data_IF_737912588128
#
_entry.id   IF_737912588128
#
_cell.length_a   1.000
_cell.length_b   1.000
_cell.length_c   1.000
_cell.angle_alpha   90.00
_cell.angle_beta   90.00
_cell.angle_gamma   90.00
#
_symmetry.space_group_name_H-M   'P 1'
#
loop_
_entity.id
_entity.type
_entity.pdbx_description
1 polymer ?
#
# COMPACT_ATOMS: atom_id res chain seq x y z
N UNK A 1 -14.18 -69.08 -18.67
CA UNK A 1 -15.49 -69.51 -18.58
C UNK A 1 -16.18 -68.39 -18.40
N UNK A 2 -16.76 -68.59 -19.87
CA UNK A 2 -17.82 -67.54 -20.67
C UNK A 2 -18.44 -66.49 -20.72
N UNK A 3 -18.43 -65.89 -22.07
CA UNK A 3 -18.38 -65.70 -23.44
C UNK A 3 -20.54 -65.73 -23.42
N UNK A 4 -20.73 -64.93 -23.64
CA UNK A 4 -21.68 -64.47 -24.98
C UNK A 4 -22.06 -63.57 -25.31
N UNK A 5 -21.62 -63.28 -26.52
CA UNK A 5 -22.35 -62.74 -27.57
C UNK A 5 -23.51 -62.32 -27.54
N UNK A 6 -24.14 -61.20 -27.29
CA UNK A 6 -25.49 -60.79 -28.42
C UNK A 6 -25.61 -59.42 -29.56
N UNK A 7 -25.38 -60.03 -30.80
CA UNK A 7 -25.40 -58.85 -31.74
C UNK A 7 -27.66 -58.60 -32.13
N UNK A 8 -27.35 -57.84 -32.26
CA UNK A 8 -28.82 -57.08 -32.80
C UNK A 8 -28.99 -55.74 -33.59
N UNK A 9 -28.79 -55.82 -34.96
CA UNK A 9 -28.62 -55.02 -35.73
C UNK A 9 -30.36 -54.14 -36.00
N UNK A 10 -30.07 -53.21 -36.50
CA UNK A 10 -31.41 -52.35 -37.65
C UNK A 10 -31.87 -51.10 -36.68
N UNK A 11 -31.03 -49.97 -37.21
CA UNK A 11 -31.89 -49.20 -38.96
C UNK A 11 -32.09 -48.08 -39.29
N UNK A 12 -31.37 -47.34 -39.85
CA UNK A 12 -32.35 -45.45 -40.45
C UNK A 12 -33.13 -44.90 -39.58
N UNK A 13 -32.20 -44.01 -39.57
CA UNK A 13 -32.94 -42.67 -39.54
C UNK A 13 -31.82 -41.16 -39.64
N UNK A 14 -32.41 -40.58 -40.90
CA UNK A 14 -31.55 -39.86 -41.27
C UNK A 14 -32.28 -38.38 -40.82
N UNK A 15 -31.46 -37.72 -39.91
CA UNK A 15 -32.16 -36.58 -39.35
C UNK A 15 -30.75 -35.79 -39.06
N UNK A 16 -30.49 -35.13 -40.38
CA UNK A 16 -29.39 -33.78 -40.60
C UNK A 16 -29.41 -32.52 -39.62
N UNK A 17 -29.67 -32.39 -38.18
CA UNK A 17 -29.62 -31.51 -37.44
C UNK A 17 -28.20 -30.56 -37.62
N UNK A 18 -28.38 -29.69 -38.61
CA UNK A 18 -27.25 -28.84 -38.50
C UNK A 18 -27.26 -28.46 -37.03
N UNK A 19 -26.34 -28.34 -35.77
CA UNK A 19 -26.32 -27.67 -35.19
C UNK A 19 -25.06 -26.64 -35.35
N UNK A 20 -25.59 -25.63 -36.20
CA UNK A 20 -24.66 -24.40 -36.23
C UNK A 20 -24.15 -24.42 -34.68
N UNK A 21 -23.08 -24.49 -34.26
CA UNK A 21 -22.10 -23.68 -33.35
C UNK A 21 -21.85 -23.06 -33.78
N UNK A 22 -22.85 -21.21 -34.05
CA UNK A 22 -21.40 -20.72 -33.67
C UNK A 22 -20.78 -19.81 -32.41
N UNK A 23 -19.62 -20.42 -32.58
CA UNK A 23 -18.98 -19.90 -31.69
C UNK A 23 -18.85 -18.31 -31.65
N UNK A 24 -19.64 -18.01 -30.71
CA UNK A 24 -19.72 -16.57 -30.29
C UNK A 24 -17.73 -16.56 -30.42
N UNK A 25 -17.38 -16.29 -31.04
CA UNK A 25 -16.08 -15.18 -31.32
C UNK A 25 -16.70 -13.97 -30.34
N UNK A 26 -16.15 -13.71 -28.78
CA UNK A 26 -16.70 -12.10 -28.63
C UNK A 26 -15.31 -11.69 -29.19
N UNK A 27 -16.08 -11.08 -30.70
CA UNK A 27 -15.17 -10.11 -31.57
C UNK A 27 -14.66 -8.96 -31.11
N UNK A 28 -13.11 -8.96 -30.57
CA UNK A 28 -12.77 -7.60 -29.78
C UNK A 28 -13.52 -6.68 -30.53
N UNK A 29 -13.84 -5.01 -30.14
CA UNK A 29 -14.44 -4.33 -31.11
C UNK A 29 -13.49 -3.62 -31.80
N UNK A 30 -13.11 -4.17 -33.00
CA UNK A 30 -12.28 -3.43 -33.38
C UNK A 30 -12.11 -1.67 -34.18
N UNK A 31 -11.45 -1.21 -33.96
CA UNK A 31 -11.17 0.83 -34.37
C UNK A 31 -10.40 1.19 -32.85
N UNK A 32 -10.20 2.53 -33.37
CA UNK A 32 -9.57 3.32 -32.42
C UNK A 32 -10.58 4.21 -31.58
N UNK A 33 -10.13 4.17 -30.60
CA UNK A 33 -10.83 5.76 -29.39
C UNK A 33 -9.95 6.45 -28.89
N UNK A 34 -10.50 7.22 -28.16
CA UNK A 34 -9.41 8.51 -27.48
C UNK A 34 -9.21 8.25 -26.02
N UNK A 35 -8.45 8.57 -25.35
CA UNK A 35 -8.51 8.25 -23.85
C UNK A 35 -7.63 9.97 -23.68
N UNK A 36 -9.00 10.78 -22.69
CA UNK A 36 -8.54 11.95 -21.72
C UNK A 36 -7.79 11.72 -20.58
N UNK A 37 -6.81 12.21 -20.03
CA UNK A 37 -6.90 11.54 -18.45
C UNK A 37 -7.53 13.06 -17.61
N UNK A 38 -7.76 12.69 -16.53
CA UNK A 38 -7.54 13.37 -15.34
C UNK A 38 -6.82 13.12 -13.90
N UNK A 39 -5.89 13.87 -13.83
CA UNK A 39 -5.33 13.13 -12.72
C UNK A 39 -4.67 13.86 -11.15
N UNK A 40 -5.76 13.86 -10.16
CA UNK A 40 -5.47 14.14 -8.56
C UNK A 40 -4.65 13.57 -7.97
N UNK A 41 -4.09 14.12 -6.48
CA UNK A 41 -3.19 13.50 -5.65
C UNK A 41 -4.76 14.27 -4.52
N UNK A 42 -4.60 12.83 -3.37
CA UNK A 42 -5.67 13.53 -2.29
C UNK A 42 -4.42 14.40 -1.56
N UNK A 43 -5.47 14.61 -0.69
CA UNK A 43 -4.30 15.00 0.75
C UNK A 43 -4.34 13.87 1.21
N UNK A 44 -3.19 13.42 2.16
CA UNK A 44 -2.68 12.61 2.92
C UNK A 44 -2.51 12.61 3.95
N UNK A 45 -1.33 12.25 4.46
CA UNK A 45 -0.98 12.83 6.28
C UNK A 45 -0.62 14.09 6.30
N UNK A 46 -1.65 14.65 7.48
CA UNK A 46 -1.17 15.95 8.07
C UNK A 46 -0.07 16.20 8.73
N UNK A 47 1.05 15.73 8.67
CA UNK A 47 2.44 15.90 9.12
C UNK A 47 3.81 17.25 9.27
N UNK A 48 3.77 17.46 10.17
CA UNK A 48 4.81 18.76 9.80
C UNK A 48 6.63 18.29 9.76
N UNK A 49 6.50 17.03 9.87
CA UNK A 49 8.06 16.68 9.91
C UNK A 49 8.88 16.48 8.55
N UNK A 50 7.43 16.00 7.42
CA UNK A 50 8.50 16.09 6.27
C UNK A 50 7.88 16.75 5.32
N UNK A 51 8.43 17.72 4.47
CA UNK A 51 7.17 18.56 3.34
C UNK A 51 6.57 16.98 2.68
N UNK A 52 4.98 16.99 2.88
CA UNK A 52 4.86 16.10 2.52
C UNK A 52 4.19 16.88 1.49
N UNK A 53 4.63 18.23 0.87
CA UNK A 53 3.52 18.57 -0.47
C UNK A 53 4.28 18.26 -1.55
N UNK A 54 5.19 17.73 -1.42
CA UNK A 54 5.87 17.17 -2.67
C UNK A 54 5.21 15.96 -3.73
N UNK A 55 4.07 15.23 -2.70
CA UNK A 55 3.42 14.38 -3.25
C UNK A 55 1.93 15.26 -4.22
N UNK A 56 1.87 16.34 -3.62
CA UNK A 56 0.48 17.04 -4.49
C UNK A 56 1.11 17.69 -5.61
N UNK A 57 2.31 17.63 -5.99
CA UNK A 57 2.86 18.17 -7.29
C UNK A 57 2.62 17.31 -8.12
N UNK A 58 1.33 17.12 -9.11
CA UNK A 58 1.50 16.41 -10.04
C UNK A 58 2.69 15.93 -11.07
N UNK A 59 3.62 17.09 -11.24
CA UNK A 59 5.09 17.30 -12.17
C UNK A 59 5.41 16.34 -11.59
N UNK A 60 5.14 15.90 -10.70
CA UNK A 60 6.63 14.68 -10.19
C UNK A 60 5.68 13.48 -10.43
N UNK A 61 4.74 13.11 -11.05
CA UNK A 61 4.13 11.75 -11.14
C UNK A 61 4.09 11.09 -12.37
N UNK A 62 4.60 9.84 -12.54
CA UNK A 62 4.68 9.03 -13.48
C UNK A 62 3.45 8.68 -13.85
N UNK A 63 2.99 8.61 -15.10
CA UNK A 63 1.60 7.59 -15.68
C UNK A 63 2.14 6.90 -16.81
N UNK A 64 1.33 5.84 -16.74
CA UNK A 64 1.18 4.74 -16.73
C UNK A 64 0.17 4.01 -17.61
N UNK A 65 0.06 3.51 -18.72
CA UNK A 65 -1.30 3.28 -20.10
C UNK A 65 -0.76 1.86 -20.23
N UNK A 66 -1.75 0.76 -19.64
CA UNK A 66 -1.24 -0.59 -19.24
C UNK A 66 -2.55 -1.64 -19.74
N UNK A 67 -2.02 -2.58 -20.76
CA UNK A 67 -3.32 -3.10 -21.49
C UNK A 67 -2.76 -4.90 -21.43
N UNK A 68 -3.27 -5.72 -20.96
CA UNK A 68 -3.36 -7.15 -20.18
C UNK A 68 -1.41 -7.05 -19.59
N UNK A 69 -1.91 -6.84 -18.59
CA UNK A 69 -0.59 -6.38 -17.66
C UNK A 69 0.60 -5.76 -18.24
N UNK A 70 0.64 -5.65 -19.38
CA UNK A 70 2.07 -4.98 -20.31
C UNK A 70 1.32 -3.29 -19.92
N UNK A 71 2.48 -2.41 -19.51
CA UNK A 71 2.86 -1.23 -19.78
C UNK A 71 3.29 -0.90 -21.30
N UNK A 72 2.43 -0.14 -22.15
CA UNK A 72 2.18 0.15 -23.41
C UNK A 72 3.04 1.74 -23.38
N UNK A 73 2.81 2.51 -22.29
CA UNK A 73 3.44 3.58 -22.68
C UNK A 73 3.47 4.18 -21.32
N UNK A 74 4.50 4.94 -20.86
CA UNK A 74 4.59 5.64 -19.29
C UNK A 74 5.55 6.84 -19.77
N UNK A 75 4.47 8.21 -19.06
CA UNK A 75 4.80 9.98 -19.20
C UNK A 75 5.37 10.16 -17.92
N UNK A 76 5.99 11.27 -18.27
CA UNK A 76 6.05 12.44 -16.70
C UNK A 76 4.34 13.04 -17.15
N UNK A 77 3.98 13.19 -15.77
CA UNK A 77 2.58 13.58 -16.07
C UNK A 77 2.37 15.34 -16.90
N UNK A 78 4.01 16.00 -16.43
CA UNK A 78 4.34 16.92 -16.95
C UNK A 78 3.65 17.08 -18.38
N UNK A 79 4.09 16.21 -19.21
CA UNK A 79 4.83 15.58 -20.74
C UNK A 79 3.53 15.14 -20.96
N UNK A 80 2.28 14.70 -20.35
CA UNK A 80 1.07 13.84 -20.85
C UNK A 80 0.33 14.79 -21.77
N UNK A 81 -0.17 14.01 -23.06
CA UNK A 81 -0.61 14.28 -23.98
C UNK A 81 -2.22 14.44 -23.67
N UNK A 82 -2.97 15.53 -23.94
CA UNK A 82 -4.16 16.00 -23.88
C UNK A 82 -5.09 15.15 -24.12
N UNK A 83 -4.73 14.25 -25.35
CA UNK A 83 -5.95 13.24 -25.50
C UNK A 83 -4.78 12.08 -25.80
N UNK A 84 -4.74 10.91 -26.16
CA UNK A 84 -4.41 9.32 -26.10
C UNK A 84 -4.76 8.68 -27.12
N UNK A 85 -4.75 8.26 -28.33
CA UNK A 85 -5.11 7.27 -29.09
C UNK A 85 -4.78 5.93 -28.94
N UNK A 86 -5.44 4.78 -28.64
CA UNK A 86 -5.52 3.60 -28.69
C UNK A 86 -6.55 2.78 -28.89
N UNK A 87 -6.32 1.80 -29.28
CA UNK A 87 -7.60 0.46 -30.12
C UNK A 87 -8.21 0.36 -29.06
N UNK A 88 -9.76 0.16 -29.72
CA UNK A 88 -10.94 -0.37 -28.74
C UNK A 88 -10.77 -1.29 -27.91
N UNK A 89 -10.73 -1.50 -26.50
CA UNK A 89 -10.36 -2.34 -25.69
C UNK A 89 -10.47 -2.24 -24.13
N UNK A 90 -10.32 -3.35 -23.31
CA UNK A 90 -10.03 -3.03 -22.15
C UNK A 90 -8.35 -2.44 -21.67
N UNK A 91 -8.26 -1.21 -20.72
CA UNK A 91 -6.93 -0.85 -20.53
C UNK A 91 -6.95 -0.15 -18.64
N UNK A 92 -5.80 -0.46 -18.14
CA UNK A 92 -5.51 0.34 -17.15
C UNK A 92 -4.79 1.83 -16.93
N UNK A 93 -5.34 2.57 -16.36
CA UNK A 93 -4.13 3.80 -16.50
C UNK A 93 -4.29 3.94 -14.94
N UNK A 94 -2.56 3.66 -14.64
CA UNK A 94 -1.72 3.89 -13.55
C UNK A 94 -0.94 5.19 -13.25
N UNK A 95 -1.36 5.83 -12.33
CA UNK A 95 -0.69 7.55 -11.68
C UNK A 95 -0.03 7.02 -10.29
N UNK A 96 1.80 7.32 -10.56
CA UNK A 96 2.30 6.81 -9.23
C UNK A 96 3.47 8.35 -8.95
N UNK A 97 3.47 8.53 -7.38
CA UNK A 97 4.80 9.26 -7.05
C UNK A 97 5.55 8.25 -5.88
N UNK A 98 6.82 8.81 -6.20
CA UNK A 98 7.65 7.76 -5.25
C UNK A 98 8.00 6.33 -5.42
N UNK A 99 8.66 5.47 -4.78
CA UNK A 99 8.78 4.21 -5.49
C UNK A 99 8.17 3.24 -4.06
N UNK A 100 7.60 1.83 -5.21
CA UNK A 100 7.05 0.91 -4.43
C UNK A 100 7.97 0.57 -3.88
N UNK A 101 8.29 0.75 -2.69
CA UNK A 101 8.86 -0.25 -1.42
C UNK A 101 8.50 -0.45 -0.23
N UNK A 102 8.44 -1.75 0.59
CA UNK A 102 8.24 -1.91 1.29
C UNK A 102 8.45 -1.19 2.93
N UNK A 103 9.68 -0.31 2.75
CA UNK A 103 9.38 0.62 3.61
C UNK A 103 9.97 1.74 3.11
N UNK A 104 9.99 3.25 3.72
CA UNK A 104 10.69 4.79 3.03
C UNK A 104 10.97 5.12 4.08
N UNK A 105 12.26 5.70 4.29
CA UNK A 105 12.29 6.67 4.84
C UNK A 105 12.19 8.72 4.01
N UNK A 106 12.45 8.14 2.74
CA UNK A 106 13.13 9.47 2.29
C UNK A 106 11.08 10.25 1.30
N UNK A 107 10.25 9.17 1.20
CA UNK A 107 8.95 9.82 0.43
C UNK A 107 8.27 8.39 0.48
N UNK A 108 6.93 9.01 0.37
CA UNK A 108 5.49 8.07 0.52
C UNK A 108 5.53 7.65 -0.73
N UNK A 109 4.77 6.35 -0.95
CA UNK A 109 4.74 6.04 -2.52
C UNK A 109 2.72 6.23 -2.36
N UNK A 110 2.52 7.01 -3.03
CA UNK A 110 1.56 7.27 -3.82
C UNK A 110 0.77 6.93 -5.26
N UNK A 111 0.17 6.34 -5.33
CA UNK A 111 -0.53 5.39 -6.09
C UNK A 111 -2.44 5.52 -6.53
N UNK A 112 -3.04 5.93 -8.08
CA UNK A 112 -3.97 5.62 -8.38
C UNK A 112 -4.32 4.92 -9.66
N UNK A 113 -5.05 3.86 -9.64
CA UNK A 113 -5.10 3.15 -10.71
C UNK A 113 -6.48 3.01 -10.84
N UNK A 114 -7.23 2.94 -12.17
CA UNK A 114 -8.39 3.03 -12.91
C UNK A 114 -8.35 2.24 -13.89
N UNK A 115 -9.36 1.55 -14.05
CA UNK A 115 -9.62 0.85 -15.25
C UNK A 115 -10.26 1.61 -15.90
N UNK A 116 -10.23 1.55 -17.97
CA UNK A 116 -11.19 2.26 -19.00
C UNK A 116 -11.24 0.69 -19.75
N UNK A 117 -12.60 1.40 -20.46
CA UNK A 117 -13.02 0.38 -21.50
C UNK A 117 -12.89 1.49 -22.59
N UNK A 118 -12.26 1.50 -24.06
CA UNK A 118 -12.46 2.47 -24.85
C UNK A 118 -13.54 1.43 -26.08
N UNK A 119 -14.29 2.21 -26.23
CA UNK A 119 -15.04 2.16 -27.70
C UNK A 119 -14.51 2.87 -28.90
N UNK A 120 -14.88 1.82 -29.82
CA UNK A 120 -14.44 2.22 -31.14
C UNK A 120 -15.40 3.90 -31.16
N UNK A 121 -14.49 4.54 -32.16
CA UNK A 121 -15.19 5.52 -32.46
C UNK A 121 -16.30 5.30 -33.95
N UNK A 122 -16.93 5.50 -33.83
CA UNK A 122 -18.20 5.07 -34.87
C UNK A 122 -18.96 6.48 -35.41
N UNK A 123 -18.23 7.71 -36.20
CA UNK A 123 -18.42 8.52 -37.34
C UNK A 123 -16.98 9.17 -37.26
N UNK A 124 -17.13 10.47 -37.82
CA UNK A 124 -16.09 11.48 -37.73
C UNK A 124 -15.11 12.07 -37.16
N UNK A 125 -15.78 12.06 -35.40
CA UNK A 125 -15.80 12.19 -34.74
C UNK A 125 -15.54 11.45 -33.50
N UNK A 126 -13.97 10.99 -33.12
CA UNK A 126 -13.27 10.17 -32.46
C UNK A 126 -13.99 10.48 -30.28
N UNK A 127 -15.09 9.50 -30.35
CA UNK A 127 -15.65 9.20 -29.48
C UNK A 127 -14.27 9.30 -28.24
N UNK A 128 -13.89 10.58 -27.30
CA UNK A 128 -12.86 10.45 -26.25
C UNK A 128 -13.47 10.47 -24.99
N UNK A 129 -12.99 9.61 -24.09
CA UNK A 129 -13.55 8.94 -22.87
C UNK A 129 -12.11 9.79 -22.27
N UNK A 130 -13.69 10.28 -20.76
CA UNK A 130 -12.22 11.34 -19.44
C UNK A 130 -12.23 10.15 -18.68
N UNK A 131 -10.78 10.01 -18.08
CA UNK A 131 -10.67 9.13 -17.00
C UNK A 131 -10.10 9.49 -16.08
N UNK A 132 -10.80 9.76 -14.82
CA UNK A 132 -10.34 10.45 -12.73
C UNK A 132 -9.63 9.26 -12.62
N UNK A 133 -8.15 9.86 -12.41
CA UNK A 133 -7.35 8.76 -11.78
C UNK A 133 -7.35 9.85 -10.21
N UNK A 134 -7.79 9.02 -9.37
CA UNK A 134 -7.06 9.59 -7.71
C UNK A 134 -6.18 8.79 -7.74
N UNK A 135 -5.19 10.06 -6.84
CA UNK A 135 -4.06 9.17 -6.25
C UNK A 135 -3.98 8.83 -4.73
N UNK A 136 -3.55 8.58 -4.04
CA UNK A 136 -3.65 8.30 -2.70
C UNK A 136 -2.14 7.34 -1.45
N UNK A 137 -1.73 7.90 -0.77
CA UNK A 137 -0.48 7.36 -0.41
C UNK A 137 -0.96 5.41 0.02
N UNK A 138 -0.45 4.60 -0.43
CA UNK A 138 -0.27 3.32 0.34
C UNK A 138 0.19 2.75 1.14
N UNK A 139 0.94 4.04 1.83
CA UNK A 139 1.74 3.58 3.08
C UNK A 139 1.06 4.00 4.20
N UNK A 140 1.58 3.83 5.49
CA UNK A 140 1.33 4.25 7.14
C UNK A 140 2.65 4.74 7.47
N UNK A 141 2.02 5.87 8.27
CA UNK A 141 3.28 6.83 8.46
C UNK A 141 4.08 6.26 10.15
N UNK A 142 5.06 5.63 10.22
CA UNK A 142 5.14 5.25 11.87
C UNK A 142 6.42 6.09 12.65
N UNK A 143 6.61 6.79 13.59
CA UNK A 143 7.42 7.59 13.94
C UNK A 143 7.69 6.63 15.73
N UNK A 144 8.81 6.55 16.04
CA UNK A 144 9.05 6.01 17.11
C UNK A 144 9.75 7.17 18.41
N UNK A 145 9.34 7.29 19.51
CA UNK A 145 10.08 8.20 20.20
C UNK A 145 10.21 7.72 21.52
N UNK A 146 12.09 7.31 21.77
CA UNK A 146 12.00 7.38 23.46
C UNK A 146 12.82 8.48 23.92
N UNK A 147 12.42 7.64 25.12
CA UNK A 147 12.68 9.41 26.75
C UNK A 147 13.90 9.36 26.55
N UNK A 148 14.37 10.90 26.90
CA UNK A 148 15.66 10.78 27.22
C UNK A 148 16.44 9.78 28.29
N UNK A 149 15.44 9.66 29.48
CA UNK A 149 15.92 9.07 30.47
C UNK A 149 16.06 7.62 30.38
N UNK A 150 15.43 7.03 28.55
CA UNK A 150 15.79 6.02 28.38
C UNK A 150 17.61 5.47 28.83
N UNK A 151 18.40 6.14 28.35
CA UNK A 151 19.32 6.27 27.99
C UNK A 151 19.90 5.69 29.74
N UNK A 152 19.60 6.19 30.81
CA UNK A 152 20.13 6.00 32.35
C UNK A 152 19.69 4.60 32.49
N UNK A 153 19.27 3.75 31.76
CA UNK A 153 18.82 2.56 32.40
C UNK A 153 18.93 1.34 31.50
N UNK A 154 19.21 1.93 30.08
CA UNK A 154 19.52 0.69 28.81
C UNK A 154 20.49 1.60 28.00
N UNK A 155 21.51 0.56 28.23
CA UNK A 155 22.92 0.47 27.13
C UNK A 155 22.09 0.32 25.61
N UNK A 156 20.84 -0.62 24.90
CA UNK A 156 20.72 -0.34 24.12
C UNK A 156 19.44 -0.60 24.10
N UNK A 157 18.51 0.05 22.98
CA UNK A 157 17.23 -0.31 22.80
C UNK A 157 16.61 0.53 20.90
N UNK A 158 16.41 -0.30 20.82
CA UNK A 158 15.41 -0.12 19.58
C UNK A 158 13.72 -0.84 19.26
N UNK A 159 13.22 -0.67 18.22
CA UNK A 159 11.81 -1.08 17.48
C UNK A 159 12.13 -1.76 16.35
N UNK A 160 11.36 -2.92 16.12
CA UNK A 160 11.37 -3.48 15.03
C UNK A 160 9.68 -3.64 14.74
N UNK A 161 9.43 -3.82 13.33
CA UNK A 161 8.18 -3.41 12.79
C UNK A 161 8.28 -4.80 11.64
N UNK A 162 7.05 -5.57 11.38
CA UNK A 162 6.85 -6.45 10.62
C UNK A 162 5.68 -6.19 9.96
N UNK A 163 5.50 -5.71 8.74
CA UNK A 163 3.98 -6.04 7.68
C UNK A 163 4.54 -6.79 6.53
N UNK A 164 3.08 -7.66 5.72
CA UNK A 164 2.74 -8.42 5.06
C UNK A 164 3.87 -8.04 3.94
N UNK A 165 4.47 -6.41 3.24
CA UNK A 165 5.15 -6.38 2.14
C UNK A 165 6.85 -6.18 2.71
N UNK A 166 6.86 -6.49 3.88
CA UNK A 166 8.32 -7.01 4.18
C UNK A 166 8.57 -8.33 4.27
N UNK A 167 7.50 -9.34 4.15
CA UNK A 167 7.85 -10.19 4.50
C UNK A 167 8.32 -10.82 4.64
N UNK A 168 9.72 -11.37 4.81
CA UNK A 168 10.49 -12.37 6.20
C UNK A 168 10.93 -11.52 6.40
N UNK A 169 11.40 -10.15 6.01
CA UNK A 169 12.19 -9.07 7.09
C UNK A 169 11.48 -8.46 8.02
N UNK A 170 12.56 -7.07 8.06
CA UNK A 170 12.19 -6.42 9.43
C UNK A 170 12.37 -5.27 9.64
N UNK A 171 11.59 -3.94 9.81
CA UNK A 171 12.09 -2.55 9.62
C UNK A 171 12.16 -2.31 10.95
N UNK A 172 14.09 -1.78 10.97
CA UNK A 172 14.16 -1.82 12.75
C UNK A 172 14.65 0.01 12.49
N UNK A 173 13.80 0.54 13.28
CA UNK A 173 13.92 1.96 14.17
C UNK A 173 14.84 1.75 16.00
N UNK A 174 16.27 2.40 15.34
CA UNK A 174 17.28 2.69 16.43
C UNK A 174 17.32 4.05 16.92
N UNK A 175 17.76 3.96 18.05
CA UNK A 175 17.35 4.80 19.16
C UNK A 175 18.07 6.87 18.86
N UNK A 176 18.30 6.26 17.38
CA UNK A 176 19.28 7.84 16.74
C UNK A 176 18.35 8.04 15.50
N UNK A 177 17.10 7.24 15.21
CA UNK A 177 16.14 7.39 14.19
C UNK A 177 15.24 8.86 15.00
N UNK A 178 15.29 10.19 14.12
CA UNK A 178 14.27 10.73 14.14
C UNK A 178 13.23 11.19 13.33
N UNK A 179 13.37 10.54 11.98
CA UNK A 179 12.21 11.13 11.20
C UNK A 179 11.35 9.90 10.56
N UNK A 180 10.28 10.14 10.65
CA UNK A 180 9.45 8.78 10.11
C UNK A 180 9.49 8.56 9.44
N UNK A 181 9.19 7.08 9.38
CA UNK A 181 9.37 5.78 7.97
C UNK A 181 7.74 5.71 7.47
N UNK A 182 7.66 5.91 6.03
CA UNK A 182 6.55 5.28 5.47
C UNK A 182 6.93 3.73 5.51
N UNK A 183 5.64 2.77 5.66
CA UNK A 183 5.21 1.30 5.72
C UNK A 183 4.49 1.02 4.62
N UNK A 184 4.43 0.51 4.40
CA UNK A 184 3.75 -0.33 2.80
C UNK A 184 2.49 -1.31 4.03
N UNK A 185 1.42 -0.80 3.79
CA UNK A 185 0.29 -1.55 4.47
C UNK A 185 -0.63 -1.82 3.63
N UNK A 186 -1.31 -2.97 3.72
CA UNK A 186 -2.83 -3.38 3.41
C UNK A 186 -3.80 -2.74 4.26
N UNK A 187 -4.85 -2.51 3.74
CA UNK A 187 -6.19 -1.88 4.59
C UNK A 187 -6.92 -2.77 6.09
N UNK A 188 -6.42 -2.64 7.13
CA UNK A 188 -6.80 -2.97 7.84
C UNK A 188 -5.84 -4.12 8.56
N UNK A 189 -4.55 -4.05 8.33
CA UNK A 189 -3.19 -4.85 8.49
C UNK A 189 -2.50 -5.06 9.73
N UNK A 190 -2.53 -5.58 10.65
CA UNK A 190 -2.29 -6.58 11.67
C UNK A 190 -0.75 -5.91 11.56
N UNK A 191 0.25 -5.11 12.04
CA UNK A 191 1.05 -5.11 12.11
C UNK A 191 1.83 -5.40 13.46
N UNK A 192 2.74 -6.03 13.65
CA UNK A 192 3.60 -6.47 14.51
C UNK A 192 5.14 -5.91 15.02
N UNK A 193 5.10 -5.18 16.50
CA UNK A 193 5.97 -4.24 16.32
C UNK A 193 6.60 -5.00 18.08
N UNK A 194 8.35 -5.11 17.74
CA UNK A 194 8.71 -6.08 18.95
C UNK A 194 9.46 -4.98 19.90
N UNK A 195 9.72 -4.34 20.83
CA UNK A 195 10.47 -3.12 21.44
C UNK A 195 11.59 -4.00 22.31
N UNK A 196 12.82 -4.13 21.92
CA UNK A 196 13.76 -4.54 21.88
C UNK A 196 14.63 -3.95 23.29
N UNK A 197 15.34 -4.16 24.15
CA UNK A 197 16.15 -3.32 25.12
C UNK A 197 17.02 -4.36 25.91
N UNK A 198 18.07 -3.55 26.35
CA UNK A 198 19.05 -3.71 26.99
C UNK A 198 19.41 -3.18 28.10
N UNK A 199 19.84 -3.76 29.23
CA UNK A 199 19.73 -2.92 30.57
C UNK A 199 21.18 -3.09 30.77
N UNK A 200 21.66 -1.55 31.57
CA UNK A 200 22.72 -1.30 31.67
C UNK A 200 23.72 -1.91 32.87
N UNK A 201 22.55 -2.10 34.10
CA UNK A 201 22.73 -3.04 35.37
C UNK A 201 23.19 -4.45 35.35
N UNK A 202 23.01 -5.09 34.39
CA UNK A 202 23.63 -6.59 34.00
C UNK A 202 23.74 -7.34 32.71
N UNK A 203 23.12 -6.07 31.51
CA UNK A 203 23.07 -6.73 30.05
C UNK A 203 21.80 -7.13 30.19
N UNK A 204 21.00 -7.40 30.95
CA UNK A 204 20.12 -8.29 30.40
C UNK A 204 19.56 -8.02 29.08
N UNK A 205 18.99 -8.50 28.17
CA UNK A 205 18.35 -8.48 27.23
C UNK A 205 16.62 -8.49 27.48
N UNK A 206 15.43 -7.89 26.81
CA UNK A 206 13.94 -8.02 27.28
C UNK A 206 13.47 -7.21 25.77
N UNK A 207 12.21 -8.23 25.53
CA UNK A 207 11.70 -7.85 24.58
C UNK A 207 10.13 -7.48 24.92
N UNK A 208 9.23 -6.56 24.35
CA UNK A 208 8.22 -6.52 24.66
C UNK A 208 7.51 -6.18 22.97
N UNK A 209 6.11 -7.60 23.01
CA UNK A 209 5.54 -7.79 21.67
C UNK A 209 4.27 -7.07 21.48
N UNK A 210 3.91 -6.25 20.81
CA UNK A 210 2.26 -5.26 20.09
C UNK A 210 2.08 -5.76 19.02
N UNK A 211 1.43 -5.55 18.74
CA UNK A 211 0.11 -5.47 17.25
C UNK A 211 -0.69 -4.61 17.31
N UNK A 212 -0.53 -3.62 16.16
CA UNK A 212 -1.60 -2.46 15.94
C UNK A 212 -2.15 -2.72 14.57
N UNK A 213 -2.99 -2.10 14.33
CA UNK A 213 -4.25 -2.33 13.06
C UNK A 213 -3.69 -1.03 12.55
N UNK A 214 -3.18 -1.32 11.16
CA UNK A 214 -2.78 -0.37 10.05
C UNK A 214 -3.70 -0.48 9.33
N UNK A 215 -4.00 1.26 8.55
CA UNK A 215 -4.31 1.22 7.18
C UNK A 215 -3.64 2.15 6.22
N UNK A 216 -3.19 2.24 5.08
CA UNK A 216 -2.91 2.94 4.41
C UNK A 216 -3.59 4.43 5.15
N UNK A 217 -2.32 5.67 5.01
CA UNK A 217 -2.83 7.09 4.96
C UNK A 217 -3.30 7.17 6.82
N UNK A 218 -2.98 5.97 7.61
CA UNK A 218 -2.58 6.22 8.86
C UNK A 218 -1.37 6.10 9.53
N UNK A 219 -1.49 7.22 10.60
CA UNK A 219 -0.30 7.60 11.68
C UNK A 219 -0.32 6.42 12.89
N UNK A 220 0.69 6.30 13.23
CA UNK A 220 1.55 5.36 14.14
C UNK A 220 2.33 6.06 15.02
N UNK A 221 2.54 6.60 16.39
CA UNK A 221 3.54 7.15 17.11
C UNK A 221 3.65 6.62 18.46
N UNK A 222 4.99 5.81 18.66
CA UNK A 222 5.14 5.01 19.85
C UNK A 222 6.12 5.90 20.78
N UNK A 223 5.27 6.33 21.64
CA UNK A 223 6.34 6.43 22.79
C UNK A 223 7.00 6.08 23.90
N UNK A 224 8.11 5.62 23.87
CA UNK A 224 8.61 4.63 24.90
C UNK A 224 9.24 5.35 26.12
N UNK A 225 9.40 4.57 27.22
CA UNK A 225 9.74 5.69 27.86
C UNK A 225 10.03 4.23 29.25
N UNK A 226 10.90 4.79 30.66
CA UNK A 226 11.20 3.45 31.75
C UNK A 226 10.54 3.40 32.70
N UNK A 227 9.70 2.96 33.05
CA UNK A 227 8.88 2.28 34.71
C UNK A 227 10.16 2.93 35.47
N UNK A 228 9.56 3.76 36.57
CA UNK A 228 10.18 3.60 37.60
C UNK A 228 10.64 2.20 38.65
N UNK A 229 11.58 2.04 39.38
CA UNK A 229 11.97 0.22 39.66
C UNK A 229 10.99 -0.05 40.43
N UNK A 230 10.18 -1.20 40.47
CA UNK A 230 9.61 -2.23 41.16
C UNK A 230 10.22 -1.97 42.75
N UNK A 231 9.55 -2.75 43.61
CA UNK A 231 10.28 -2.79 44.90
C UNK A 231 11.36 -3.79 44.94
N UNK A 232 11.47 -4.45 44.11
CA UNK A 232 12.93 -4.94 43.94
C UNK A 232 13.78 -4.76 43.24
N UNK A 233 13.35 -3.84 42.61
CA UNK A 233 14.41 -2.50 41.63
C UNK A 233 14.60 -2.99 40.32
N UNK A 234 13.56 -4.13 39.95
CA UNK A 234 13.68 -4.04 37.93
C UNK A 234 12.41 -3.04 37.49
N UNK A 235 13.74 -2.67 36.36
CA UNK A 235 13.34 -1.59 35.22
C UNK A 235 12.70 -1.95 34.58
N UNK A 236 11.32 -1.59 33.97
CA UNK A 236 10.67 -2.11 32.83
C UNK A 236 10.58 -1.02 31.89
N UNK A 237 9.91 -0.94 30.83
CA UNK A 237 9.04 -0.07 30.13
C UNK A 237 7.43 0.31 29.49
N UNK A 238 7.45 1.37 29.82
CA UNK A 238 5.81 2.27 29.49
C UNK A 238 5.91 1.90 28.13
N UNK A 239 5.04 2.07 27.33
CA UNK A 239 4.83 2.21 26.04
C UNK A 239 3.13 3.24 25.84
N UNK A 240 3.28 3.82 24.98
CA UNK A 240 2.35 4.64 24.73
C UNK A 240 2.42 5.08 23.23
N UNK A 241 1.24 4.91 22.47
CA UNK A 241 0.68 5.31 21.41
C UNK A 241 -0.35 6.50 20.74
N UNK A 242 0.14 7.10 20.26
CA UNK A 242 -0.78 8.11 19.38
C UNK A 242 -1.02 7.91 17.97
N UNK A 243 -2.39 7.63 17.63
CA UNK A 243 -2.55 7.66 16.03
C UNK A 243 -3.39 8.43 15.85
N UNK A 244 -2.94 9.80 15.80
CA UNK A 244 -3.37 11.27 15.37
C UNK A 244 -2.43 11.00 14.05
N UNK A 245 -3.12 11.67 13.09
CA UNK A 245 -2.29 11.87 11.61
C UNK A 245 -1.54 13.26 11.56
N UNK A 246 -2.01 13.75 12.77
CA UNK A 246 -1.76 15.29 13.25
C UNK A 246 -0.71 15.35 14.14
N UNK A 247 0.59 15.68 14.10
CA UNK A 247 1.55 15.91 15.43
C UNK A 247 0.78 16.75 16.30
N UNK A 248 -0.03 16.62 17.46
CA UNK A 248 -0.07 16.87 18.18
C UNK A 248 0.93 16.82 19.59
N UNK A 249 1.86 17.70 20.07
CA UNK A 249 2.18 17.93 20.77
C UNK A 249 0.96 17.92 22.05
N UNK A 250 0.64 16.94 22.39
CA UNK A 250 -0.29 16.71 23.43
C UNK A 250 0.93 16.74 24.97
N UNK A 251 1.43 17.86 25.32
CA UNK A 251 2.21 17.88 26.81
C UNK A 251 1.11 17.19 27.72
N UNK A 252 1.31 15.50 27.77
CA UNK A 252 0.85 15.39 29.10
C UNK A 252 1.40 15.32 30.20
N UNK A 253 0.67 16.80 30.78
CA UNK A 253 0.89 16.24 32.36
C UNK A 253 1.24 15.37 33.42
N UNK A 254 1.99 14.56 33.45
CA UNK A 254 2.16 13.44 34.16
C UNK A 254 1.31 13.87 35.67
N UNK A 255 0.54 13.42 36.42
CA UNK A 255 -0.20 13.87 37.43
C UNK A 255 1.01 13.89 38.69
N UNK A 256 0.69 14.95 39.48
CA UNK A 256 2.05 15.13 40.58
C UNK A 256 1.55 13.82 41.74
N UNK A 257 1.03 13.06 41.46
CA UNK A 257 0.39 12.25 42.54
C UNK A 257 1.33 10.31 42.39
N UNK A 258 2.48 11.17 41.48
CA UNK A 258 2.90 9.79 40.99
C UNK A 258 4.29 9.72 41.24
N UNK A 259 5.10 10.91 42.21
CA UNK A 259 6.24 11.11 42.90
C UNK A 259 6.28 10.59 43.89
#
# INVERSE_FOLDING_TARGET
MDMKFFSFCCLMGAGALMASCSSENDAQPSGEGTISLNVTAETGFQSRALDESDYQNLNHYTVQLIKESAVLNTWNYADLPSSIKVDAGDYQVKAFYGEDQAVSRESMYVEGVTDVTVTPSTGEEAATQTVSVTCKPVCAKVSVKFADSMSEYFSDYYVTFKTTALGDETFVWSKTDTDPAYLKVEENESVSVTISTTKISDSSQSTTDKTYVMSPQTGLTINVSPKAPDAEGNISISVEIDTSTVDHEQDIEVPNDWI
#
